data_IF_512550199103
#
_entry.id   IF_512550199103
#
_cell.length_a   1.000
_cell.length_b   1.000
_cell.length_c   1.000
_cell.angle_alpha   90.00
_cell.angle_beta   90.00
_cell.angle_gamma   90.00
#
_symmetry.space_group_name_H-M   'P 1'
#
loop_
_entity.id
_entity.type
_entity.pdbx_description
1 polymer ?
#
# COMPACT_ATOMS: atom_id res chain seq x y z
N UNK A 1 0.81 25.98 28.92
CA UNK A 1 0.22 24.58 27.72
C UNK A 1 1.76 23.51 27.04
N UNK A 2 1.90 22.58 27.73
CA UNK A 2 2.84 21.84 26.75
C UNK A 2 2.48 20.65 26.02
N UNK A 3 2.77 20.81 24.85
CA UNK A 3 2.67 19.56 24.31
C UNK A 3 3.39 18.71 23.65
N UNK A 4 3.68 17.32 24.17
CA UNK A 4 4.43 16.38 23.55
C UNK A 4 3.96 16.11 22.10
N UNK A 5 5.17 15.97 21.30
CA UNK A 5 5.01 15.73 20.15
C UNK A 5 5.39 14.27 19.74
N UNK A 6 5.24 13.28 20.99
CA UNK A 6 5.70 12.03 20.68
C UNK A 6 6.40 11.16 22.36
N UNK A 7 5.88 10.26 22.15
CA UNK A 7 6.34 9.00 23.15
C UNK A 7 7.81 8.42 22.32
N UNK A 8 8.60 7.73 23.17
CA UNK A 8 9.96 7.80 22.57
C UNK A 8 10.37 7.23 20.95
N UNK A 9 10.78 7.76 20.27
CA UNK A 9 10.78 6.82 18.57
C UNK A 9 10.09 7.43 17.68
N UNK A 10 9.69 9.08 17.70
CA UNK A 10 7.90 9.08 17.05
C UNK A 10 7.94 10.20 16.34
N UNK A 11 7.72 11.42 16.49
CA UNK A 11 7.76 12.45 16.36
C UNK A 11 8.57 13.79 16.89
N UNK A 12 8.97 14.95 15.62
CA UNK A 12 9.74 15.83 16.65
C UNK A 12 8.90 17.20 15.47
N UNK A 13 9.47 18.25 15.64
CA UNK A 13 9.24 19.26 15.32
C UNK A 13 9.95 19.26 14.04
N UNK A 14 8.94 19.57 12.90
CA UNK A 14 10.00 19.88 11.17
C UNK A 14 11.41 20.95 11.53
N UNK A 15 12.01 20.78 10.66
CA UNK A 15 13.48 21.57 10.42
C UNK A 15 12.91 22.84 10.03
N UNK A 16 11.30 23.39 9.39
CA UNK A 16 10.72 24.39 9.14
C UNK A 16 9.45 24.37 10.00
N UNK A 17 9.40 24.64 10.87
CA UNK A 17 7.86 24.25 12.04
C UNK A 17 6.75 24.59 11.58
N UNK A 18 6.89 26.20 10.83
CA UNK A 18 5.29 26.61 10.35
C UNK A 18 4.55 27.09 11.54
N UNK A 19 5.01 27.33 12.62
CA UNK A 19 4.09 27.30 13.86
C UNK A 19 3.32 28.55 13.63
N UNK A 20 2.15 28.21 13.97
CA UNK A 20 0.93 29.55 14.19
C UNK A 20 -0.10 29.25 15.49
N UNK A 21 -0.74 30.07 16.07
CA UNK A 21 -1.57 30.26 16.82
C UNK A 21 -3.00 30.87 16.61
N UNK A 22 -4.44 30.73 17.27
CA UNK A 22 -4.90 31.82 17.25
C UNK A 22 -5.62 31.81 18.68
N UNK A 23 -5.21 31.08 19.52
CA UNK A 23 -4.98 31.41 20.88
C UNK A 23 -4.40 32.76 21.59
N UNK A 24 -3.70 33.44 21.15
CA UNK A 24 -2.72 34.17 21.26
C UNK A 24 -1.90 34.08 22.15
N UNK A 25 -1.27 34.83 22.96
CA UNK A 25 0.55 34.16 23.62
C UNK A 25 1.31 34.16 23.20
N UNK A 26 2.66 33.15 23.39
CA UNK A 26 3.65 32.58 22.71
C UNK A 26 3.86 31.62 22.54
N UNK A 27 4.11 30.83 21.34
CA UNK A 27 3.80 29.94 20.55
C UNK A 27 5.45 30.31 19.36
N UNK A 28 6.77 29.39 19.97
CA UNK A 28 7.43 28.80 19.33
C UNK A 28 8.00 28.06 19.01
N UNK A 29 7.54 26.66 18.46
CA UNK A 29 7.87 25.54 18.47
C UNK A 29 9.65 25.16 17.58
N UNK A 30 10.69 24.71 18.43
CA UNK A 30 11.39 24.57 18.29
C UNK A 30 12.02 23.41 17.28
N UNK A 31 12.99 23.59 16.11
CA UNK A 31 13.05 22.72 15.03
C UNK A 31 13.76 21.11 15.90
N UNK A 32 13.50 20.05 15.58
CA UNK A 32 14.09 18.90 15.96
C UNK A 32 13.49 18.47 17.43
N UNK A 33 12.41 19.48 18.07
CA UNK A 33 12.07 18.99 19.34
C UNK A 33 10.95 18.37 19.67
N UNK A 34 11.08 17.48 21.11
CA UNK A 34 10.14 16.32 21.17
C UNK A 34 8.66 17.07 21.86
N UNK A 35 8.71 18.57 22.02
CA UNK A 35 7.31 19.06 22.94
C UNK A 35 7.48 20.55 22.06
N UNK A 36 6.24 21.31 22.46
CA UNK A 36 6.34 22.32 22.23
C UNK A 36 5.55 23.06 23.36
N UNK A 37 5.48 24.10 24.00
CA UNK A 37 5.34 24.92 24.66
C UNK A 37 4.54 26.43 23.85
N UNK A 38 2.75 26.50 24.63
CA UNK A 38 2.00 27.66 24.43
C UNK A 38 2.03 27.86 25.88
N UNK A 39 2.54 29.42 26.35
CA UNK A 39 2.37 30.48 27.27
C UNK A 39 1.40 31.51 27.13
N UNK A 40 0.59 31.89 28.40
CA UNK A 40 -0.41 33.31 27.85
C UNK A 40 -1.50 33.41 26.65
N UNK A 41 -1.58 32.03 26.27
CA UNK A 41 -2.46 31.96 25.26
C UNK A 41 -4.48 32.10 25.77
N UNK A 42 -5.46 32.27 25.63
CA UNK A 42 -6.82 32.31 25.99
C UNK A 42 -7.37 31.58 25.06
N UNK A 43 -8.28 31.00 25.78
CA UNK A 43 -9.73 30.23 24.99
C UNK A 43 -10.66 31.26 25.19
N UNK A 44 -11.66 31.84 24.45
CA UNK A 44 -12.69 32.56 24.46
C UNK A 44 -13.94 31.45 25.05
N UNK A 45 -14.23 32.56 25.81
CA UNK A 45 -15.79 31.76 26.82
C UNK A 45 -16.73 31.34 25.61
N UNK A 46 -17.02 29.77 25.71
CA UNK A 46 -17.72 28.97 25.17
C UNK A 46 -17.36 28.89 23.48
N UNK A 47 -15.91 28.87 23.50
CA UNK A 47 -14.97 29.18 22.10
C UNK A 47 -13.98 28.34 21.84
N UNK A 48 -12.97 28.04 20.79
CA UNK A 48 -12.01 27.65 20.60
C UNK A 48 -10.78 28.20 20.23
N UNK A 49 -9.60 28.13 19.85
CA UNK A 49 -8.56 28.17 19.52
C UNK A 49 -7.89 27.02 18.89
N UNK A 50 -6.70 27.17 18.17
CA UNK A 50 -6.01 26.38 17.17
C UNK A 50 -4.58 26.87 17.40
N UNK A 51 -3.44 25.84 17.91
CA UNK A 51 -1.79 25.86 17.42
C UNK A 51 -1.38 24.70 16.85
N UNK A 52 -1.45 25.31 15.54
CA UNK A 52 -0.68 24.51 14.37
C UNK A 52 0.59 24.27 14.12
N UNK A 53 1.61 23.56 13.65
CA UNK A 53 2.93 23.60 13.86
C UNK A 53 3.65 22.21 12.34
N UNK A 54 4.28 22.11 11.79
CA UNK A 54 4.53 20.99 11.23
C UNK A 54 5.42 20.26 11.95
N UNK A 55 5.18 18.33 11.74
CA UNK A 55 6.02 17.42 12.79
C UNK A 55 6.81 16.90 11.24
N UNK A 56 7.76 16.21 12.00
CA UNK A 56 8.48 14.66 10.63
C UNK A 56 8.54 13.69 11.99
N UNK A 57 8.20 12.35 11.07
CA UNK A 57 8.39 11.24 11.87
C UNK A 57 10.03 11.27 11.93
N UNK A 58 10.53 10.66 13.14
CA UNK A 58 11.84 9.99 12.99
C UNK A 58 11.90 8.33 13.37
N UNK A 59 12.66 7.88 12.82
CA UNK A 59 12.40 6.43 12.96
C UNK A 59 13.74 6.29 13.64
N UNK A 60 13.80 5.09 14.81
CA UNK A 60 14.73 5.23 15.66
C UNK A 60 15.62 4.19 15.08
N UNK A 61 14.87 3.40 14.26
CA UNK A 61 15.83 2.30 13.19
C UNK A 61 15.44 2.62 11.90
N UNK A 62 16.08 2.56 10.83
CA UNK A 62 16.17 2.83 9.40
C UNK A 62 14.68 2.19 8.75
N UNK A 63 13.89 2.46 8.70
CA UNK A 63 12.65 2.03 7.83
C UNK A 63 11.98 1.52 8.32
N UNK A 64 11.89 1.58 9.86
CA UNK A 64 10.35 1.29 10.73
C UNK A 64 9.03 1.64 10.56
N UNK A 65 7.98 1.14 9.81
CA UNK A 65 6.28 1.10 9.44
C UNK A 65 5.60 0.95 10.55
N UNK A 66 4.50 1.78 10.79
CA UNK A 66 3.65 1.60 11.82
C UNK A 66 3.10 3.27 11.88
N UNK A 67 1.83 3.10 12.91
CA UNK A 67 1.60 4.77 13.47
C UNK A 67 2.58 4.79 14.49
N UNK A 68 2.35 5.87 14.02
CA UNK A 68 3.12 6.83 15.52
C UNK A 68 1.77 7.72 15.67
N UNK A 69 2.15 7.19 17.40
CA UNK A 69 0.47 8.44 17.91
C UNK A 69 1.22 9.29 18.91
N UNK A 70 0.56 10.24 18.02
CA UNK A 70 1.37 11.99 19.33
C UNK A 70 -0.24 12.01 20.45
N UNK A 71 0.43 12.39 21.91
CA UNK A 71 -0.46 12.41 22.50
C UNK A 71 -0.57 13.67 23.63
N UNK A 72 -1.61 14.06 24.10
CA UNK A 72 -1.88 15.46 24.91
C UNK A 72 -2.13 14.07 26.63
N UNK A 73 -1.66 14.04 27.36
CA UNK A 73 -1.74 13.24 28.25
C UNK A 73 -2.65 13.99 29.43
N UNK A 74 -3.44 13.65 30.40
CA UNK A 74 -4.27 13.84 30.99
C UNK A 74 -3.82 15.27 31.97
N UNK A 75 -4.06 16.15 31.74
CA UNK A 75 -3.34 17.63 32.55
C UNK A 75 -2.30 18.33 31.93
N UNK A 76 -1.99 17.80 30.13
CA UNK A 76 -0.99 18.39 29.83
C UNK A 76 -1.58 19.95 29.29
N UNK A 77 -2.74 20.10 29.24
CA UNK A 77 -3.07 21.82 29.25
C UNK A 77 -3.42 21.74 30.77
N UNK A 78 -2.48 23.27 31.17
CA UNK A 78 -2.89 23.82 32.33
C UNK A 78 -3.73 25.34 32.02
N UNK A 79 -4.59 25.05 33.06
CA UNK A 79 -5.04 26.84 32.73
C UNK A 79 -5.26 27.42 34.27
N UNK A 80 -4.83 28.63 34.23
CA UNK A 80 -5.26 29.61 35.48
C UNK A 80 -6.43 29.38 36.46
N UNK A 81 -7.39 29.15 35.80
CA UNK A 81 -8.77 28.97 36.45
C UNK A 81 -8.80 27.56 36.88
N UNK A 82 -7.70 26.14 36.49
CA UNK A 82 -7.62 25.35 37.11
C UNK A 82 -8.27 24.12 36.49
N UNK A 83 -9.36 24.02 35.35
CA UNK A 83 -9.91 23.15 34.33
C UNK A 83 -8.33 22.06 33.76
N UNK A 84 -8.52 21.39 33.27
CA UNK A 84 -7.28 20.76 32.73
C UNK A 84 -7.80 19.58 31.96
N UNK A 85 -7.04 19.43 30.81
CA UNK A 85 -7.61 18.12 30.06
C UNK A 85 -7.80 16.73 29.98
N UNK A 86 -8.31 15.79 29.75
CA UNK A 86 -8.71 14.92 29.63
C UNK A 86 -6.91 14.36 28.30
N UNK A 87 -6.86 12.66 28.38
CA UNK A 87 -5.85 12.58 27.24
C UNK A 87 -6.75 12.44 26.26
N UNK A 88 -5.78 13.09 25.16
CA UNK A 88 -6.58 13.04 23.95
C UNK A 88 -5.31 12.62 22.72
N UNK A 89 -5.71 12.42 21.69
CA UNK A 89 -4.33 11.63 20.63
C UNK A 89 -5.11 11.56 19.67
N UNK A 90 -3.84 11.94 18.35
CA UNK A 90 -3.61 11.72 17.17
C UNK A 90 -2.83 10.56 16.30
N UNK A 91 -3.17 9.53 15.21
CA UNK A 91 -1.82 8.62 14.76
C UNK A 91 -1.64 9.46 13.25
N UNK A 92 -0.47 9.14 13.05
CA UNK A 92 -0.28 9.65 11.94
C UNK A 92 0.94 8.20 11.58
N UNK A 93 0.64 7.56 10.32
CA UNK A 93 1.04 6.26 9.94
C UNK A 93 2.23 6.55 9.28
N UNK A 94 3.62 6.22 9.72
CA UNK A 94 4.63 6.31 9.23
C UNK A 94 4.97 4.99 7.99
N UNK A 95 5.75 5.46 6.91
CA UNK A 95 5.67 4.61 5.85
C UNK A 95 6.87 4.30 5.69
N UNK A 96 7.67 2.70 5.30
CA UNK A 96 8.68 2.78 5.11
C UNK A 96 9.44 3.44 3.93
N UNK A 97 10.27 4.62 3.64
CA UNK A 97 11.09 4.94 2.67
C UNK A 97 11.16 4.10 1.19
N UNK A 98 10.54 2.65 0.92
CA UNK A 98 10.71 1.96 -0.39
C UNK A 98 9.38 0.86 0.19
N UNK A 99 8.70 0.77 -0.55
CA UNK A 99 6.91 -0.14 -0.82
C UNK A 99 7.02 -0.29 -2.26
N UNK A 100 6.19 -2.16 -1.65
CA UNK A 100 5.69 -2.50 -3.19
C UNK A 100 4.34 -3.05 -2.98
N UNK A 101 3.50 -2.38 -3.75
CA UNK A 101 1.87 -2.71 -3.93
C UNK A 101 1.67 -3.72 -5.06
N UNK A 102 0.99 -4.51 -5.01
CA UNK A 102 0.54 -5.52 -5.68
C UNK A 102 -1.18 -5.90 -5.99
N UNK A 103 -1.21 -5.97 -6.81
CA UNK A 103 -2.76 -6.50 -7.41
C UNK A 103 -3.20 -7.20 -8.83
N UNK A 104 -4.17 -7.82 -8.67
CA UNK A 104 -4.75 -8.71 -9.93
C UNK A 104 -5.61 -7.63 -10.85
N UNK A 105 -6.64 -7.40 -11.99
CA UNK A 105 -7.18 -6.59 -12.42
C UNK A 105 -7.48 -7.99 -14.19
N UNK A 106 -8.67 -8.20 -13.97
CA UNK A 106 -9.82 -9.00 -12.69
C UNK A 106 -9.35 -9.59 -11.74
N UNK A 107 -9.84 -9.20 -10.86
CA UNK A 107 -9.11 -10.19 -9.42
C UNK A 107 -9.61 -11.25 -9.41
N UNK A 108 -11.02 -11.56 -10.40
CA UNK A 108 -11.57 -13.11 -10.38
C UNK A 108 -11.67 -13.35 -11.73
N UNK A 109 -10.87 -14.38 -12.57
CA UNK A 109 -10.92 -14.97 -13.49
C UNK A 109 -11.71 -16.29 -13.94
N UNK A 110 -11.95 -16.97 -15.13
CA UNK A 110 -12.67 -18.20 -15.15
C UNK A 110 -11.18 -19.24 -15.46
N UNK A 111 -11.68 -20.71 -15.38
CA UNK A 111 -10.34 -21.14 -15.37
C UNK A 111 -9.72 -21.00 -16.74
N UNK A 112 -8.02 -21.11 -16.47
CA UNK A 112 -7.50 -20.68 -17.88
C UNK A 112 -7.54 -19.21 -18.16
N UNK A 113 -8.18 -18.32 -17.37
CA UNK A 113 -8.01 -16.78 -18.07
C UNK A 113 -7.17 -16.43 -17.40
N UNK A 114 -7.18 -14.88 -18.34
CA UNK A 114 -5.74 -14.07 -18.15
C UNK A 114 -6.30 -13.21 -16.94
N UNK A 115 -5.36 -12.48 -15.86
CA UNK A 115 -5.33 -11.13 -15.17
C UNK A 115 -4.25 -10.60 -15.40
N UNK A 116 -3.68 -9.60 -15.64
CA UNK A 116 -3.39 -8.40 -15.22
C UNK A 116 -2.56 -8.18 -13.72
N UNK A 117 -1.63 -8.69 -13.64
CA UNK A 117 -0.56 -8.50 -12.33
C UNK A 117 0.19 -6.95 -12.30
N UNK A 118 -0.35 -6.29 -11.50
CA UNK A 118 0.13 -5.10 -11.49
C UNK A 118 1.36 -4.74 -9.97
N UNK A 119 2.33 -4.66 -10.30
CA UNK A 119 3.17 -4.36 -9.03
C UNK A 119 3.79 -2.62 -9.13
N UNK A 120 3.82 -2.04 -7.89
CA UNK A 120 3.50 -1.05 -7.99
C UNK A 120 5.13 -0.28 -7.04
N UNK A 121 5.86 0.00 -7.65
CA UNK A 121 7.08 0.28 -6.96
C UNK A 121 6.77 1.73 -6.42
N UNK A 122 7.32 1.91 -4.96
CA UNK A 122 7.11 3.53 -4.63
C UNK A 122 8.23 3.89 -3.87
N UNK A 123 8.80 5.23 -3.74
CA UNK A 123 9.66 5.93 -3.39
C UNK A 123 9.69 6.88 -2.09
N UNK A 124 9.33 6.66 -1.02
CA UNK A 124 8.73 7.94 -0.06
C UNK A 124 9.68 8.74 0.51
N UNK A 125 11.18 8.64 0.46
CA UNK A 125 12.39 9.07 0.70
C UNK A 125 12.49 10.47 -0.16
N UNK A 126 13.21 11.31 0.38
CA UNK A 126 14.15 12.56 -0.63
C UNK A 126 15.43 12.32 -1.29
N UNK A 127 15.62 11.29 -1.00
CA UNK A 127 16.84 10.37 -1.72
C UNK A 127 16.04 9.69 -3.20
N UNK A 128 16.72 9.57 -4.15
CA UNK A 128 16.83 8.17 -4.79
C UNK A 128 16.96 6.74 -4.56
N UNK A 129 15.87 5.96 -4.84
CA UNK A 129 16.32 4.49 -4.71
C UNK A 129 16.91 4.18 -5.71
N UNK A 130 17.94 3.10 -5.76
CA UNK A 130 19.17 2.93 -6.70
C UNK A 130 19.01 1.23 -6.26
N UNK A 131 19.43 0.40 -7.09
CA UNK A 131 19.45 -1.06 -7.07
C UNK A 131 17.92 -1.85 -7.03
N UNK A 132 16.92 -1.56 -7.67
CA UNK A 132 15.82 -1.90 -7.50
C UNK A 132 15.68 -3.35 -7.77
N UNK A 133 16.08 -4.59 -7.00
CA UNK A 133 15.82 -5.57 -7.08
C UNK A 133 14.79 -6.71 -6.15
N UNK A 134 13.65 -7.38 -7.05
CA UNK A 134 13.34 -8.30 -6.51
C UNK A 134 12.72 -9.65 -7.41
N UNK A 135 12.58 -10.69 -6.51
CA UNK A 135 12.03 -11.97 -7.21
C UNK A 135 10.42 -11.85 -6.52
N UNK A 136 9.38 -12.23 -7.67
CA UNK A 136 8.39 -12.55 -7.24
C UNK A 136 7.53 -13.75 -7.99
N UNK A 137 7.35 -14.54 -7.01
CA UNK A 137 7.33 -16.09 -7.22
C UNK A 137 5.94 -16.75 -7.27
N UNK A 138 5.30 -16.80 -7.99
CA UNK A 138 3.44 -16.86 -8.96
C UNK A 138 3.38 -18.51 -7.60
N UNK A 139 2.45 -18.48 -7.26
CA UNK A 139 2.33 -19.25 -6.49
C UNK A 139 1.32 -20.99 -7.07
N UNK A 140 1.64 -22.25 -6.90
CA UNK A 140 1.17 -23.17 -7.85
C UNK A 140 -0.03 -22.79 -8.47
N UNK A 141 -0.28 -23.31 -9.61
CA UNK A 141 -1.12 -23.30 -10.37
C UNK A 141 -1.50 -21.97 -11.02
N UNK A 142 -0.61 -21.28 -10.38
CA UNK A 142 -0.73 -19.85 -11.49
C UNK A 142 1.06 -19.87 -12.22
N UNK A 143 0.75 -18.80 -13.95
CA UNK A 143 2.15 -19.01 -14.57
C UNK A 143 1.85 -17.58 -15.23
N UNK A 144 3.00 -17.32 -15.78
CA UNK A 144 2.82 -16.16 -17.39
C UNK A 144 1.98 -16.37 -18.06
N UNK A 145 1.13 -15.85 -18.51
CA UNK A 145 0.32 -15.85 -19.69
C UNK A 145 0.89 -15.53 -20.88
N UNK A 146 0.42 -15.81 -22.55
CA UNK A 146 1.32 -15.69 -23.36
C UNK A 146 0.36 -14.74 -23.88
N UNK A 147 0.67 -13.45 -24.44
CA UNK A 147 2.08 -12.73 -24.36
C UNK A 147 1.90 -12.54 -22.40
N UNK A 148 3.49 -12.38 -22.44
CA UNK A 148 3.93 -12.43 -20.88
C UNK A 148 3.64 -10.68 -20.42
N UNK A 149 3.59 -9.98 -21.34
CA UNK A 149 3.76 -8.33 -21.25
C UNK A 149 2.60 -7.22 -22.27
N UNK A 150 1.99 -6.26 -21.52
CA UNK A 150 1.17 -6.04 -22.15
C UNK A 150 2.21 -4.29 -22.74
N UNK A 151 1.83 -3.40 -23.95
CA UNK A 151 2.54 -2.62 -24.21
C UNK A 151 2.75 -1.68 -23.11
N UNK A 152 4.35 -1.52 -22.84
CA UNK A 152 4.71 -0.59 -22.34
C UNK A 152 3.75 0.78 -22.36
N UNK A 153 3.61 1.20 -21.50
CA UNK A 153 2.41 2.73 -20.82
C UNK A 153 3.02 4.00 -20.41
N UNK A 154 3.24 5.18 -19.98
CA UNK A 154 3.32 5.97 -19.46
C UNK A 154 2.73 5.65 -17.64
N UNK A 155 4.05 5.73 -16.78
CA UNK A 155 3.92 5.28 -15.31
C UNK A 155 4.31 3.66 -15.32
N UNK A 156 5.04 2.94 -16.60
CA UNK A 156 5.67 1.72 -16.25
C UNK A 156 6.96 1.69 -15.92
N UNK A 157 7.95 0.93 -14.92
CA UNK A 157 9.22 0.99 -14.76
C UNK A 157 10.11 0.65 -15.68
N UNK A 158 9.69 0.16 -17.10
CA UNK A 158 10.62 0.00 -18.22
C UNK A 158 9.88 1.27 -19.35
N UNK A 159 9.37 2.20 -19.07
CA UNK A 159 8.85 2.89 -19.76
C UNK A 159 10.04 3.68 -20.39
N UNK A 160 10.68 3.83 -21.93
CA UNK A 160 11.44 4.11 -22.61
C UNK A 160 11.63 5.89 -21.76
N UNK A 161 10.76 7.04 -21.97
CA UNK A 161 10.35 7.99 -21.58
C UNK A 161 10.11 8.64 -20.02
N UNK A 162 10.14 7.91 -19.09
CA UNK A 162 9.83 7.67 -18.02
C UNK A 162 10.90 8.48 -17.13
N UNK A 163 10.48 9.75 -16.71
CA UNK A 163 11.33 10.63 -15.92
C UNK A 163 11.20 10.70 -14.50
N UNK A 164 10.79 9.49 -14.11
CA UNK A 164 10.53 8.83 -12.67
C UNK A 164 10.88 7.46 -12.06
N UNK A 165 11.00 7.05 -13.43
CA UNK A 165 12.17 5.60 -13.37
C UNK A 165 13.15 4.98 -14.33
N UNK A 166 13.99 4.69 -14.19
CA UNK A 166 15.28 4.16 -14.85
C UNK A 166 15.85 2.92 -15.05
N UNK A 167 16.34 2.04 -15.79
CA UNK A 167 17.22 0.60 -15.72
C UNK A 167 16.54 -0.29 -15.08
N UNK A 168 15.09 0.03 -15.64
CA UNK A 168 14.77 -1.54 -14.52
C UNK A 168 14.41 -2.65 -15.92
N UNK A 169 15.10 -3.65 -15.63
CA UNK A 169 15.02 -4.99 -16.39
C UNK A 169 13.74 -5.91 -15.88
N UNK A 170 13.09 -6.38 -16.47
CA UNK A 170 11.76 -7.67 -16.04
C UNK A 170 11.72 -8.26 -17.14
N UNK A 171 12.26 -9.46 -16.34
CA UNK A 171 12.29 -10.62 -16.66
C UNK A 171 11.09 -11.16 -16.36
N UNK A 172 9.78 -11.91 -17.66
CA UNK A 172 8.33 -12.67 -17.67
C UNK A 172 8.40 -13.53 -18.57
N UNK A 173 8.92 -14.68 -18.38
CA UNK A 173 8.78 -16.10 -19.63
C UNK A 173 7.81 -16.46 -19.28
N UNK A 174 6.89 -16.56 -20.77
CA UNK A 174 5.68 -17.01 -21.03
C UNK A 174 5.54 -18.71 -20.29
N UNK A 175 4.78 -19.13 -19.52
CA UNK A 175 4.45 -20.75 -18.92
C UNK A 175 5.60 -20.76 -17.75
N UNK A 176 6.30 -19.47 -17.71
CA UNK A 176 7.21 -19.01 -15.96
C UNK A 176 6.11 -18.93 -14.88
N UNK A 177 7.07 -19.50 -13.83
CA UNK A 177 6.53 -19.16 -12.56
C UNK A 177 7.15 -18.42 -11.63
N UNK A 178 7.74 -17.37 -12.10
CA UNK A 178 8.87 -16.50 -11.39
C UNK A 178 8.61 -14.98 -12.60
N UNK A 179 8.63 -13.80 -11.74
CA UNK A 179 8.66 -12.51 -12.43
C UNK A 179 10.24 -12.16 -11.58
N UNK A 180 11.24 -11.82 -12.41
CA UNK A 180 12.93 -11.20 -12.05
C UNK A 180 12.28 -9.61 -12.41
N UNK A 181 13.23 -8.67 -10.63
CA UNK A 181 13.04 -7.38 -11.71
C UNK A 181 14.88 -7.18 -11.13
N UNK A 182 15.47 -6.39 -11.63
CA UNK A 182 16.64 -6.07 -11.99
C UNK A 182 17.54 -4.58 -12.17
N UNK A 183 18.28 -4.15 -11.64
CA UNK A 183 18.37 -2.80 -12.09
C UNK A 183 18.09 -0.94 -11.36
N UNK A 184 16.79 -1.44 -11.08
CA UNK A 184 15.76 -0.51 -11.35
C UNK A 184 16.12 0.87 -10.37
N UNK A 185 15.71 1.80 -10.96
CA UNK A 185 16.14 3.50 -9.59
C UNK A 185 15.02 4.27 -10.49
N UNK A 186 14.55 4.75 -8.90
CA UNK A 186 13.22 5.66 -8.62
C UNK A 186 14.00 6.78 -7.71
N UNK A 187 13.30 8.38 -8.98
CA UNK A 187 14.26 9.39 -8.28
C UNK A 187 13.45 9.60 -6.53
N UNK A 188 13.98 10.70 -6.19
CA UNK A 188 13.09 10.94 -4.85
C UNK A 188 11.89 11.28 -4.70
N UNK A 189 11.21 11.38 -3.85
CA UNK A 189 9.95 11.47 -4.16
C UNK A 189 9.55 13.26 -3.59
N UNK A 190 8.68 14.16 -4.30
CA UNK A 190 8.98 15.38 -4.28
C UNK A 190 8.44 15.56 -2.30
N UNK A 191 7.50 14.88 -2.05
CA UNK A 191 7.12 15.03 -0.79
C UNK A 191 6.20 13.25 -0.20
N UNK A 192 6.32 13.62 1.03
CA UNK A 192 5.73 12.01 1.48
C UNK A 192 4.24 11.78 1.14
N UNK A 193 2.99 12.98 0.73
CA UNK A 193 2.19 12.21 0.28
C UNK A 193 2.25 12.25 -1.32
N UNK A 194 2.82 12.39 -1.58
CA UNK A 194 3.47 12.06 -3.02
C UNK A 194 4.30 11.17 -3.55
N UNK A 195 4.62 10.18 -3.51
CA UNK A 195 5.90 9.05 -3.84
C UNK A 195 6.16 9.34 -5.02
N UNK A 196 7.55 9.07 -5.82
CA UNK A 196 7.85 8.95 -6.59
C UNK A 196 7.54 7.28 -7.42
N UNK A 197 6.85 7.09 -7.90
CA UNK A 197 6.47 5.52 -8.60
C UNK A 197 6.39 5.25 -9.61
N UNK A 198 6.75 3.96 -10.11
CA UNK A 198 6.13 3.22 -11.24
C UNK A 198 5.45 1.96 -11.62
N UNK A 199 5.27 1.30 -12.68
CA UNK A 199 4.01 -0.06 -12.11
C UNK A 199 5.12 -1.01 -13.48
N UNK A 200 5.05 -2.31 -12.48
CA UNK A 200 5.42 -3.34 -13.52
C UNK A 200 4.50 -4.34 -13.82
N UNK A 201 4.11 -4.90 -14.74
CA UNK A 201 3.09 -5.41 -15.32
C UNK A 201 2.77 -6.44 -16.00
N UNK A 202 2.54 -7.80 -15.60
CA UNK A 202 2.60 -8.71 -16.26
C UNK A 202 1.19 -9.61 -16.17
N UNK A 203 0.85 -10.03 -17.20
CA UNK A 203 -0.02 -10.96 -17.82
C UNK A 203 0.16 -12.81 -16.80
N UNK A 204 -0.90 -12.54 -16.39
CA UNK A 204 -0.52 -14.18 -15.10
C UNK A 204 -1.92 -14.87 -16.18
N UNK A 205 -2.24 -16.27 -16.17
CA UNK A 205 -2.95 -17.49 -16.02
C UNK A 205 -2.85 -17.85 -14.68
N UNK A 206 -3.89 -18.79 -14.75
CA UNK A 206 -4.23 -19.20 -13.64
C UNK A 206 -5.21 -21.03 -13.73
N UNK A 207 -4.62 -22.05 -13.25
CA UNK A 207 -5.58 -23.01 -13.76
C UNK A 207 -6.46 -23.78 -12.62
N UNK A 208 -7.81 -23.88 -12.56
CA UNK A 208 -8.44 -24.68 -11.58
C UNK A 208 -9.28 -25.63 -11.63
N UNK A 209 -8.52 -27.35 -11.32
CA UNK A 209 -9.40 -28.24 -11.91
C UNK A 209 -10.34 -28.49 -10.94
N UNK A 210 -10.66 -27.86 -9.83
CA UNK A 210 -11.40 -27.83 -8.71
C UNK A 210 -12.87 -27.86 -9.40
N UNK A 211 -14.19 -28.11 -7.88
CA UNK A 211 -15.66 -27.62 -8.40
C UNK A 211 -15.84 -26.75 -7.76
N UNK A 212 -15.14 -26.01 -6.69
CA UNK A 212 -14.97 -25.00 -6.02
C UNK A 212 -14.36 -23.57 -6.44
N UNK A 213 -14.77 -22.29 -6.46
CA UNK A 213 -13.59 -21.14 -6.38
C UNK A 213 -12.16 -21.67 -6.05
N UNK A 214 -11.30 -21.26 -6.92
CA UNK A 214 -9.62 -21.72 -5.95
C UNK A 214 -8.94 -19.78 -5.70
N UNK A 215 -8.98 -20.23 -4.59
CA UNK A 215 -7.76 -18.65 -4.08
C UNK A 215 -6.62 -18.63 -3.81
N UNK A 216 -6.07 -17.91 -4.76
CA UNK A 216 -4.51 -17.83 -5.64
C UNK A 216 -4.16 -16.90 -4.03
N UNK A 217 -3.21 -16.73 -3.61
CA UNK A 217 -2.14 -15.48 -2.80
C UNK A 217 -0.93 -15.60 -3.69
N UNK A 218 -0.26 -14.37 -3.79
CA UNK A 218 0.52 -14.15 -4.55
C UNK A 218 1.76 -13.04 -3.53
N UNK A 219 2.80 -13.36 -3.00
CA UNK A 219 3.26 -12.54 -1.70
C UNK A 219 5.10 -12.50 -2.59
N UNK A 220 5.60 -11.16 -2.54
CA UNK A 220 6.54 -10.71 -2.81
C UNK A 220 7.27 -10.32 -1.37
N UNK A 221 7.77 -11.32 -0.87
CA UNK A 221 8.59 -10.97 0.68
C UNK A 221 9.52 -10.22 0.73
N UNK A 222 9.10 -9.49 2.37
CA UNK A 222 9.80 -8.56 2.49
C UNK A 222 11.85 -8.55 2.14
N UNK A 223 12.14 -7.58 1.77
CA UNK A 223 13.17 -7.56 1.32
C UNK A 223 14.31 -6.20 1.28
N UNK A 224 14.96 -6.17 1.07
CA UNK A 224 15.89 -5.18 1.29
C UNK A 224 16.53 -4.34 -0.52
N UNK A 225 16.62 -3.21 -0.54
CA UNK A 225 17.06 -2.50 -1.82
C UNK A 225 18.65 -2.13 -1.07
N UNK A 226 19.49 -1.64 -2.31
CA UNK A 226 20.78 -0.77 -1.73
C UNK A 226 21.58 -1.34 -0.11
N UNK A 227 21.29 -2.53 0.48
CA UNK A 227 21.11 -3.08 1.07
C UNK A 227 21.07 -1.92 3.07
N UNK A 228 20.24 -0.90 2.55
CA UNK A 228 19.72 -0.07 3.69
C UNK A 228 17.90 0.13 3.30
N UNK A 229 17.48 0.38 2.15
CA UNK A 229 15.86 0.18 2.18
C UNK A 229 15.44 -0.58 2.32
N UNK A 230 14.45 -1.21 3.35
CA UNK A 230 13.80 -1.98 3.32
C UNK A 230 12.62 -2.03 2.57
N UNK A 231 11.84 -2.65 2.28
CA UNK A 231 10.62 -3.04 1.67
C UNK A 231 9.77 -3.86 2.39
N UNK A 232 8.32 -3.82 2.94
CA UNK A 232 7.62 -5.10 3.62
C UNK A 232 6.98 -5.72 2.33
N UNK A 233 6.26 -6.84 3.00
CA UNK A 233 5.60 -8.07 1.75
C UNK A 233 4.91 -7.50 1.65
N UNK A 234 4.21 -7.56 0.10
CA UNK A 234 3.48 -7.16 -0.86
C UNK A 234 2.78 -8.26 -1.12
N UNK A 235 1.26 -8.84 -1.24
CA UNK A 235 0.64 -9.92 -1.33
C UNK A 235 -0.61 -8.83 -2.57
N UNK A 236 -1.10 -9.90 -2.74
CA UNK A 236 -2.45 -10.29 -3.94
C UNK A 236 -3.09 -11.22 -4.11
N UNK A 237 -4.94 -11.27 -4.29
CA UNK A 237 -5.60 -12.71 -4.55
C UNK A 237 -5.70 -12.28 -5.42
N UNK A 238 -5.89 -13.72 -5.90
CA UNK A 238 -6.28 -13.62 -7.69
C UNK A 238 -7.06 -15.74 -7.47
N UNK A 239 -8.82 -14.86 -7.65
CA UNK A 239 -9.72 -16.14 -7.71
C UNK A 239 -9.43 -16.71 -9.01
N UNK A 240 -10.02 -18.34 -9.21
CA UNK A 240 -9.89 -18.72 -10.13
C UNK A 240 -11.25 -19.29 -10.44
N UNK A 241 -12.29 -19.45 -11.13
CA UNK A 241 -13.80 -19.92 -11.15
C UNK A 241 -13.39 -21.55 -11.67
N UNK A 242 -14.02 -22.40 -11.16
CA UNK A 242 -14.05 -23.93 -11.81
C UNK A 242 -14.45 -23.90 -13.06
N UNK A 243 -14.07 -24.90 -13.74
CA UNK A 243 -14.81 -25.49 -15.03
C UNK A 243 -16.53 -25.88 -14.69
N UNK A 244 -17.13 -24.85 -14.84
CA UNK A 244 -18.33 -24.94 -14.56
C UNK A 244 -18.95 -26.29 -16.07
N UNK A 245 -19.33 -27.70 -15.71
CA UNK A 245 -19.91 -28.40 -16.46
C UNK A 245 -21.32 -28.07 -16.60
N UNK A 246 -22.50 -27.74 -17.47
CA UNK A 246 -23.74 -28.16 -17.45
C UNK A 246 -24.22 -29.73 -17.50
N UNK A 247 -24.47 -30.14 -16.60
CA UNK A 247 -24.88 -31.62 -16.98
C UNK A 247 -26.63 -31.53 -16.97
N UNK A 248 -27.27 -32.08 -17.58
CA UNK A 248 -29.03 -31.99 -18.24
C UNK A 248 -28.76 -33.88 -18.37
N UNK A 249 -29.74 -34.10 -17.55
CA UNK A 249 -30.53 -35.20 -17.72
C UNK A 249 -31.96 -35.20 -18.46
N UNK A 250 -31.93 -36.44 -19.49
CA UNK A 250 -32.94 -36.89 -20.57
C UNK A 250 -33.62 -37.71 -20.01
N UNK A 251 -35.68 -37.81 -19.70
CA UNK A 251 -36.26 -38.39 -19.66
C UNK A 251 -37.48 -38.52 -20.26
N UNK A 252 -37.97 -39.67 -20.48
CA UNK A 252 -38.96 -39.69 -21.25
C UNK A 252 -40.15 -40.13 -19.93
N UNK A 253 -41.55 -39.71 -19.84
CA UNK A 253 -42.76 -39.76 -19.15
C UNK A 253 -43.89 -40.15 -19.47
N UNK A 254 -44.08 -41.38 -19.68
CA UNK A 254 -44.02 -42.41 -19.47
C UNK A 254 -42.70 -43.13 -19.87
N UNK A 255 -41.82 -43.77 -19.94
CA UNK A 255 -40.73 -44.23 -20.92
C UNK A 255 -41.07 -45.35 -21.49
N UNK A 256 -42.25 -46.24 -21.26
CA UNK A 256 -43.00 -46.99 -22.38
C UNK A 256 -44.17 -46.16 -22.74
N UNK A 257 -44.22 -46.23 -24.07
CA UNK A 257 -45.44 -45.96 -25.28
C UNK A 257 -45.56 -46.88 -26.26
N UNK A 258 -47.12 -46.71 -26.40
CA UNK A 258 -47.86 -47.72 -27.54
C UNK A 258 -47.30 -46.65 -28.83
N UNK A 259 -46.79 -47.52 -30.33
CA UNK A 259 -47.47 -46.42 -31.17
C UNK A 259 -48.26 -45.49 -31.53
N UNK A 260 -47.79 -43.90 -31.73
CA UNK A 260 -49.20 -43.03 -31.69
C UNK A 260 -49.36 -42.63 -30.57
N UNK A 261 -48.71 -43.16 -29.18
CA UNK A 261 -48.83 -42.28 -28.08
C UNK A 261 -47.70 -41.10 -27.83
N UNK A 262 -47.80 -40.22 -27.65
CA UNK A 262 -46.90 -38.71 -26.96
C UNK A 262 -46.30 -39.57 -25.14
N UNK A 263 -45.28 -39.30 -25.20
CA UNK A 263 -44.34 -39.38 -24.01
C UNK A 263 -43.67 -37.66 -23.97
N UNK A 264 -43.85 -37.25 -22.30
CA UNK A 264 -43.11 -36.22 -22.42
C UNK A 264 -41.68 -36.08 -22.04
N UNK A 265 -41.02 -35.28 -22.85
CA UNK A 265 -39.24 -35.57 -22.78
C UNK A 265 -39.12 -34.15 -21.84
#
# INVERSE_FOLDING_TARGET
MQLHVGAAGGLVVSPIPNGSTTCGGTFVPVAGAKSVTLTGGTIPALGSCNVKFDVVAESPTVNAQGNVTNAIPAGGVTTFEGPTNATFSAQINRQTGANLGKSFSPSTIANNGTSLLTITVRNYTASALNNIAFTDNLPAGMEIATPAQPAFASGDCQYASSTVASGFSVTAVPDGTSIGVSGGSLVAAPNSANPAQCTIRVNVTASNAGTTNLTLTNTILTGTWDGTFTYPAASARLIVRPTTRITGTKSFSPATVFQGQASLA
#
